data_IF_546841995625
#
_entry.id   IF_546841995625
#
_cell.length_a   1.000
_cell.length_b   1.000
_cell.length_c   1.000
_cell.angle_alpha   90.00
_cell.angle_beta   90.00
_cell.angle_gamma   90.00
#
_symmetry.space_group_name_H-M   'P 1'
#
loop_
_entity.id
_entity.type
_entity.pdbx_description
1 polymer ?
#
# COMPACT_ATOMS: atom_id res chain seq x y z
N UNK A 1 -19.81 -0.32 -22.81
CA UNK A 1 -18.72 -0.71 -21.59
C UNK A 1 -17.38 -0.82 -22.42
N UNK A 2 -16.44 0.07 -22.64
CA UNK A 2 -14.83 -0.28 -22.73
C UNK A 2 -14.76 -1.04 -22.45
N UNK A 3 -13.93 -2.48 -22.24
CA UNK A 3 -12.87 -2.79 -21.85
C UNK A 3 -11.85 -2.25 -21.54
N UNK A 4 -11.68 -1.45 -20.88
CA UNK A 4 -10.17 -0.77 -20.72
C UNK A 4 -9.14 -1.98 -20.66
N UNK A 5 -8.09 -2.12 -21.67
CA UNK A 5 -7.48 -3.19 -21.43
C UNK A 5 -6.16 -2.78 -20.44
N UNK A 6 -5.51 -3.39 -19.46
CA UNK A 6 -4.40 -3.43 -19.20
C UNK A 6 -3.35 -3.37 -20.22
N UNK A 7 -2.14 -2.48 -19.68
CA UNK A 7 -0.76 -2.72 -20.50
C UNK A 7 0.00 -3.24 -19.50
N UNK A 8 1.36 -3.82 -19.99
CA UNK A 8 1.58 -4.97 -18.92
C UNK A 8 3.06 -4.98 -19.32
N UNK A 9 3.95 -4.57 -19.22
CA UNK A 9 5.60 -4.44 -18.77
C UNK A 9 6.26 -5.38 -17.91
N UNK A 10 7.37 -6.36 -18.27
CA UNK A 10 8.10 -6.73 -17.29
C UNK A 10 9.54 -6.49 -17.24
N UNK A 11 9.96 -5.76 -16.05
CA UNK A 11 10.60 -4.54 -15.50
C UNK A 11 11.82 -5.67 -14.44
N UNK A 12 13.25 -5.82 -14.79
CA UNK A 12 13.65 -6.77 -14.10
C UNK A 12 12.88 -8.00 -13.18
N UNK A 13 12.05 -8.81 -14.22
CA UNK A 13 11.68 -10.14 -13.39
C UNK A 13 10.14 -9.26 -13.08
N UNK A 14 9.99 -8.45 -12.48
CA UNK A 14 8.76 -7.98 -11.59
C UNK A 14 7.70 -7.50 -13.00
N UNK A 15 6.29 -7.91 -12.92
CA UNK A 15 5.80 -7.45 -13.78
C UNK A 15 4.90 -6.39 -13.47
N UNK A 16 4.71 -5.00 -14.22
CA UNK A 16 3.86 -3.88 -14.20
C UNK A 16 3.21 -4.19 -14.60
N UNK A 17 1.59 -3.59 -14.16
CA UNK A 17 0.16 -3.60 -14.64
C UNK A 17 -0.51 -2.63 -14.52
N UNK A 18 -0.71 -1.50 -15.86
CA UNK A 18 -2.03 -0.48 -15.58
C UNK A 18 -2.91 -0.45 -16.52
N UNK A 19 -3.58 0.79 -16.69
CA UNK A 19 -4.91 0.51 -17.37
C UNK A 19 -4.27 1.73 -18.10
N UNK A 20 -3.49 2.33 -17.77
CA UNK A 20 -2.89 4.06 -18.78
C UNK A 20 -1.12 3.66 -18.95
N UNK A 21 -0.63 3.47 -20.32
CA UNK A 21 0.75 3.10 -20.45
C UNK A 21 1.81 4.08 -20.20
N UNK A 22 1.60 5.83 -19.77
CA UNK A 22 2.31 6.39 -18.82
C UNK A 22 2.53 5.97 -17.56
N UNK A 23 1.23 5.19 -16.68
CA UNK A 23 1.50 4.87 -15.33
C UNK A 23 2.51 3.57 -15.23
N UNK A 24 3.15 3.13 -16.39
CA UNK A 24 3.86 2.06 -16.35
C UNK A 24 5.05 2.64 -16.67
N UNK A 25 5.33 3.66 -17.33
CA UNK A 25 6.37 4.86 -17.24
C UNK A 25 7.02 5.20 -15.75
N UNK A 26 5.90 5.63 -15.53
CA UNK A 26 5.99 6.19 -13.90
C UNK A 26 6.67 5.39 -12.95
N UNK A 27 6.30 4.11 -13.00
CA UNK A 27 6.41 2.78 -11.82
C UNK A 27 8.33 2.58 -12.75
N UNK A 28 8.16 2.46 -14.12
CA UNK A 28 9.73 2.20 -14.30
C UNK A 28 10.94 3.58 -13.67
N UNK A 29 9.99 4.81 -13.88
CA UNK A 29 11.20 5.50 -13.33
C UNK A 29 11.18 5.43 -11.85
N UNK A 30 10.27 5.32 -10.96
CA UNK A 30 10.48 5.16 -9.74
C UNK A 30 11.86 4.22 -9.51
N UNK A 31 11.15 2.81 -10.02
CA UNK A 31 12.43 1.81 -9.80
C UNK A 31 14.01 1.92 -10.29
N UNK A 32 13.96 2.71 -11.37
CA UNK A 32 15.26 2.99 -11.35
C UNK A 32 16.15 3.59 -10.68
N UNK A 33 15.24 4.22 -9.64
CA UNK A 33 15.45 5.55 -8.87
C UNK A 33 15.99 4.76 -7.82
N UNK A 34 15.45 3.81 -7.32
CA UNK A 34 15.39 2.71 -6.18
C UNK A 34 16.63 1.72 -6.81
N UNK A 35 17.22 1.54 -8.13
CA UNK A 35 18.26 0.43 -8.69
C UNK A 35 19.61 1.38 -8.31
N UNK A 36 19.66 3.03 -8.78
CA UNK A 36 20.25 4.04 -8.62
C UNK A 36 20.84 4.22 -7.35
N UNK A 37 20.05 4.37 -6.09
CA UNK A 37 20.37 5.24 -4.69
C UNK A 37 20.06 3.76 -4.12
N UNK A 38 19.48 2.84 -4.39
CA UNK A 38 20.07 1.55 -3.49
C UNK A 38 19.96 0.23 -3.88
N UNK A 39 20.86 -0.02 -4.73
CA UNK A 39 20.54 -1.32 -5.17
C UNK A 39 20.89 -2.65 -4.68
N UNK A 40 21.22 -2.35 -3.46
CA UNK A 40 20.65 -4.12 -2.24
C UNK A 40 19.23 -4.22 -2.09
N UNK A 41 18.51 -3.06 -2.04
CA UNK A 41 17.65 -2.78 -1.82
C UNK A 41 16.25 -3.25 -3.08
N UNK A 42 16.90 -2.48 -4.23
CA UNK A 42 16.07 -3.26 -5.68
C UNK A 42 16.05 -4.39 -5.72
N UNK A 43 17.47 -5.31 -5.32
CA UNK A 43 17.86 -6.34 -5.79
C UNK A 43 16.92 -7.81 -4.68
N UNK A 44 16.36 -6.91 -4.01
CA UNK A 44 15.80 -7.70 -2.55
C UNK A 44 14.22 -7.10 -3.03
N UNK A 45 13.63 -6.11 -3.71
CA UNK A 45 12.22 -5.75 -4.38
C UNK A 45 12.05 -6.82 -5.61
N UNK A 46 12.77 -6.88 -6.63
CA UNK A 46 12.67 -7.70 -7.54
C UNK A 46 12.43 -9.13 -7.31
N UNK A 47 13.15 -9.47 -6.38
CA UNK A 47 13.66 -10.91 -5.91
C UNK A 47 12.45 -11.41 -5.33
N UNK A 48 10.94 -10.50 -4.38
CA UNK A 48 10.68 -10.67 -3.13
C UNK A 48 8.98 -9.85 -3.64
N UNK A 49 8.79 -9.31 -4.79
CA UNK A 49 7.27 -8.83 -5.72
C UNK A 49 7.38 -9.63 -6.99
N UNK A 50 6.11 -10.01 -6.99
CA UNK A 50 5.86 -10.98 -8.86
C UNK A 50 5.30 -9.56 -9.38
N UNK A 51 5.01 -8.41 -8.54
CA UNK A 51 3.70 -7.76 -9.68
C UNK A 51 3.82 -6.39 -8.96
N UNK A 52 3.59 -5.17 -9.21
CA UNK A 52 3.29 -3.99 -9.26
C UNK A 52 2.11 -3.49 -10.43
N UNK A 53 0.96 -3.71 -9.43
CA UNK A 53 -0.14 -2.84 -9.61
C UNK A 53 -0.72 -1.74 -9.59
N UNK A 54 -1.22 -0.96 -10.83
CA UNK A 54 -1.63 0.56 -10.90
C UNK A 54 -3.17 0.50 -11.29
N UNK A 55 -4.01 0.44 -9.94
CA UNK A 55 -5.49 0.16 -9.63
C UNK A 55 -6.16 1.11 -8.66
N UNK A 56 -7.36 1.05 -8.00
CA UNK A 56 -8.16 1.35 -7.01
C UNK A 56 -7.39 0.98 -5.80
N UNK A 57 -6.92 1.78 -4.89
CA UNK A 57 -6.59 1.14 -3.72
C UNK A 57 -7.55 2.13 -2.66
N UNK A 58 -8.47 1.28 -2.25
CA UNK A 58 -9.30 2.26 -1.25
C UNK A 58 -8.32 2.81 -0.11
N UNK A 59 -8.51 4.07 0.57
CA UNK A 59 -8.04 4.31 1.62
C UNK A 59 -6.21 4.12 2.18
N UNK A 60 -5.87 3.76 0.46
CA UNK A 60 -4.00 3.79 1.41
C UNK A 60 -3.78 4.06 -0.33
N UNK A 61 -2.47 5.00 -0.30
CA UNK A 61 -1.78 5.37 -1.88
C UNK A 61 -0.73 4.12 -2.22
N UNK A 62 -0.75 2.91 -1.59
CA UNK A 62 0.03 1.81 -1.49
C UNK A 62 -0.36 0.48 -0.95
N UNK A 63 -0.23 -1.09 -1.27
CA UNK A 63 -0.64 -2.04 -0.24
C UNK A 63 -0.21 -3.32 -1.09
N UNK A 64 0.65 -4.11 -0.01
CA UNK A 64 1.22 -5.28 -0.33
C UNK A 64 0.02 -6.32 0.02
N UNK A 65 -0.30 -7.18 -1.00
CA UNK A 65 -1.20 -7.76 -1.61
C UNK A 65 -0.10 -9.76 -1.72
N UNK A 66 -0.19 -10.15 -0.56
CA UNK A 66 0.46 -11.21 -0.02
C UNK A 66 0.06 -12.42 -0.60
N UNK A 67 -1.28 -12.27 -1.61
CA UNK A 67 -1.79 -13.81 -1.80
C UNK A 67 -1.11 -14.03 -3.24
N UNK A 68 -0.84 -13.15 -3.67
CA UNK A 68 0.08 -12.96 -5.19
C UNK A 68 1.50 -12.07 -5.44
N UNK A 69 1.96 -11.90 -4.31
CA UNK A 69 3.38 -11.31 -4.22
C UNK A 69 2.73 -9.61 -4.57
N UNK A 70 1.56 -8.84 -5.51
CA UNK A 70 1.74 -8.16 -5.51
C UNK A 70 1.65 -6.52 -4.79
N UNK A 71 2.43 -5.94 -5.17
CA UNK A 71 2.12 -4.11 -4.90
C UNK A 71 1.12 -3.53 -5.61
N UNK A 72 -0.01 -3.42 -5.12
CA UNK A 72 -1.10 -2.43 -5.29
C UNK A 72 -0.35 -0.57 -5.01
N UNK A 73 -0.64 0.09 -6.18
CA UNK A 73 -0.57 1.40 -5.95
C UNK A 73 -1.74 2.28 -6.09
N UNK A 74 -2.14 3.12 -5.97
CA UNK A 74 -3.13 3.60 -6.39
C UNK A 74 -2.97 4.60 -7.63
N UNK A 75 -3.89 4.12 -8.60
CA UNK A 75 -3.89 5.08 -9.72
C UNK A 75 -3.93 6.54 -9.49
N UNK A 76 -4.66 7.27 -8.80
CA UNK A 76 -4.34 8.65 -8.69
C UNK A 76 -3.21 9.14 -8.15
N UNK A 77 -2.90 8.97 -6.92
CA UNK A 77 -1.52 8.67 -6.32
C UNK A 77 -0.16 8.75 -7.66
N UNK A 78 0.06 7.51 -8.35
CA UNK A 78 0.81 7.11 -9.50
C UNK A 78 0.44 8.90 -10.18
N UNK A 79 -0.34 8.88 -10.58
CA UNK A 79 -0.51 10.48 -11.46
C UNK A 79 -0.25 11.35 -11.25
N UNK A 80 0.31 11.64 -9.47
CA UNK A 80 0.14 13.07 -9.35
C UNK A 80 1.13 12.67 -8.57
N UNK A 81 1.78 12.08 -8.35
CA UNK A 81 2.82 11.90 -7.12
C UNK A 81 4.42 11.78 -8.09
N UNK A 82 5.42 12.43 -7.21
CA UNK A 82 6.64 12.73 -8.02
C UNK A 82 7.22 11.32 -7.74
N UNK A 83 8.39 10.64 -8.76
CA UNK A 83 8.88 9.28 -9.05
C UNK A 83 9.78 8.78 -7.81
N UNK A 84 9.64 9.67 -6.93
CA UNK A 84 11.11 9.72 -5.59
C UNK A 84 9.38 9.41 -4.47
N UNK A 85 8.51 10.24 -4.69
CA UNK A 85 7.26 9.35 -3.22
C UNK A 85 6.44 7.70 -3.96
N UNK A 86 6.71 8.24 -5.66
CA UNK A 86 6.66 6.35 -5.94
C UNK A 86 7.29 5.61 -5.02
N UNK A 87 8.62 5.61 -5.49
CA UNK A 87 9.20 4.77 -5.17
C UNK A 87 9.36 4.89 -3.71
N UNK A 88 9.53 5.47 -2.56
CA UNK A 88 9.59 5.67 -1.50
C UNK A 88 8.00 4.45 -0.90
N UNK A 89 6.81 4.74 -1.74
CA UNK A 89 6.00 3.70 -1.25
C UNK A 89 6.10 2.47 -1.79
N UNK A 90 7.11 1.73 -2.84
CA UNK A 90 7.05 0.89 -3.78
C UNK A 90 8.12 -0.04 -2.58
N UNK A 91 9.09 0.97 -1.93
CA UNK A 91 9.89 0.51 -0.92
C UNK A 91 9.28 0.19 0.41
N UNK A 92 8.46 0.75 0.66
CA UNK A 92 7.68 -0.01 2.01
C UNK A 92 7.03 -0.78 2.06
N UNK A 93 6.13 -1.16 0.81
CA UNK A 93 5.56 -2.02 0.38
C UNK A 93 6.30 -3.62 -0.34
N UNK A 94 7.83 -2.96 -0.54
CA UNK A 94 8.49 -4.61 -0.42
C UNK A 94 9.10 -5.34 0.47
N UNK A 95 8.92 -4.30 1.36
CA UNK A 95 9.69 -4.48 2.93
C UNK A 95 8.53 -5.36 3.24
N UNK A 96 7.34 -5.27 3.79
CA UNK A 96 5.82 -5.92 3.90
C UNK A 96 6.21 -7.28 3.05
N UNK A 97 6.72 -7.30 1.82
CA UNK A 97 6.85 -8.46 1.19
C UNK A 97 8.38 -9.45 1.79
N UNK A 98 9.19 -8.54 1.53
CA UNK A 98 10.20 -9.33 2.06
C UNK A 98 10.15 -9.76 4.34
N UNK A 99 9.50 -8.96 4.69
CA UNK A 99 9.24 -9.33 6.60
C UNK A 99 8.10 -10.65 5.97
N UNK A 100 7.60 -10.76 5.00
CA UNK A 100 6.39 -12.10 5.07
C UNK A 100 7.34 -12.96 4.34
N UNK A 101 8.48 -13.13 3.48
CA UNK A 101 8.82 -14.14 3.10
C UNK A 101 10.38 -14.53 4.32
N UNK A 102 10.21 -13.63 5.34
CA UNK A 102 10.97 -14.31 6.61
C UNK A 102 10.02 -14.73 7.14
N UNK A 103 9.04 -15.08 7.20
CA UNK A 103 8.06 -15.04 8.17
C UNK A 103 7.28 -14.78 9.42
N UNK A 104 7.38 -13.45 8.95
CA UNK A 104 6.70 -12.33 9.69
C UNK A 104 5.47 -12.08 9.20
N UNK A 105 4.11 -12.54 9.92
CA UNK A 105 2.92 -12.10 9.31
C UNK A 105 2.36 -10.50 9.44
N UNK A 106 1.28 -10.59 9.60
CA UNK A 106 0.61 -8.63 9.93
C UNK A 106 -0.25 -8.87 11.13
N UNK A 107 0.08 -9.75 12.25
CA UNK A 107 -1.17 -9.85 12.80
C UNK A 107 -1.13 -9.22 14.10
N UNK A 108 -2.16 -8.62 14.42
CA UNK A 108 -2.32 -6.94 15.36
C UNK A 108 -1.02 -6.98 16.14
N UNK A 109 -1.40 -7.95 17.02
CA UNK A 109 0.56 -8.37 17.89
C UNK A 109 1.80 -7.66 17.55
N UNK A 110 2.10 -7.67 16.45
CA UNK A 110 3.17 -7.23 16.04
C UNK A 110 3.41 -6.48 14.64
N UNK A 111 2.05 -5.87 14.14
CA UNK A 111 1.88 -4.86 13.00
C UNK A 111 2.36 -3.73 13.27
N UNK A 112 2.24 -3.31 14.42
CA UNK A 112 3.05 -1.70 14.81
C UNK A 112 4.52 -1.93 14.71
N UNK A 113 5.04 -2.97 15.14
CA UNK A 113 6.40 -3.43 14.75
C UNK A 113 6.76 -3.95 13.53
N UNK A 114 5.70 -4.41 12.39
CA UNK A 114 6.13 -4.53 11.23
C UNK A 114 5.91 -3.21 10.52
N UNK A 115 5.00 -2.21 10.86
CA UNK A 115 4.96 -0.95 10.00
C UNK A 115 6.03 -0.09 10.50
N UNK A 116 6.63 -0.04 11.76
CA UNK A 116 7.79 0.59 12.37
C UNK A 116 9.50 0.48 11.30
N UNK A 117 9.35 -1.24 11.49
CA UNK A 117 10.25 -1.69 10.26
C UNK A 117 9.91 -0.94 8.66
N UNK A 118 9.01 -1.35 8.46
CA UNK A 118 8.81 -0.84 6.99
C UNK A 118 8.67 0.88 6.58
N UNK A 119 8.38 1.92 7.72
CA UNK A 119 8.81 2.86 7.72
C UNK A 119 9.92 3.60 8.02
N UNK A 120 10.92 2.88 8.94
CA UNK A 120 11.81 3.04 8.77
C UNK A 120 13.06 2.35 7.67
N UNK A 121 12.68 2.23 6.66
CA UNK A 121 12.90 1.18 5.45
C UNK A 121 13.22 2.65 4.57
N UNK A 122 11.63 2.59 4.20
CA UNK A 122 11.38 3.54 3.70
C UNK A 122 12.15 4.84 3.41
N UNK A 123 11.73 6.03 4.96
CA UNK A 123 12.44 6.71 5.00
C UNK A 123 14.58 6.89 4.97
N UNK A 124 14.94 5.61 5.27
CA UNK A 124 16.24 5.39 4.93
C UNK A 124 16.68 5.47 3.49
N UNK A 125 15.58 4.98 2.97
CA UNK A 125 15.71 5.10 1.33
C UNK A 125 15.56 6.77 0.78
N UNK A 126 14.45 7.27 1.39
CA UNK A 126 14.37 8.55 1.20
C UNK A 126 15.29 9.33 1.20
N UNK A 127 16.30 9.13 2.11
CA UNK A 127 17.08 9.95 3.12
C UNK A 127 18.39 9.70 1.68
N UNK A 128 18.84 8.90 0.51
CA UNK A 128 19.83 8.53 -0.44
C UNK A 128 19.56 9.38 -1.05
N UNK A 129 18.17 9.97 -1.45
CA UNK A 129 17.69 10.25 -2.82
C UNK A 129 18.12 12.07 -2.61
N UNK A 130 18.68 12.86 -3.56
CA UNK A 130 19.39 14.65 -3.47
C UNK A 130 17.99 15.17 -3.57
N UNK A 131 17.97 16.26 -2.16
CA UNK A 131 16.74 16.51 -1.57
C UNK A 131 15.75 15.61 -1.05
N UNK A 132 16.08 14.47 -0.48
CA UNK A 132 15.03 13.90 0.04
C UNK A 132 14.79 13.65 1.77
N UNK A 133 14.33 13.31 2.66
CA UNK A 133 13.87 13.71 3.83
C UNK A 133 14.86 13.90 5.27
N UNK A 134 15.05 14.71 5.75
CA UNK A 134 16.09 15.08 6.43
C UNK A 134 15.76 14.06 7.90
N UNK A 135 17.12 13.77 9.31
CA UNK A 135 16.95 12.80 10.21
C UNK A 135 15.42 13.71 11.20
N UNK A 136 15.13 14.52 10.73
CA UNK A 136 14.60 15.41 11.92
C UNK A 136 13.04 15.13 11.87
N UNK A 137 12.79 14.95 10.04
CA UNK A 137 11.22 14.75 10.03
C UNK A 137 10.88 13.53 9.50
N UNK A 138 11.74 12.65 9.57
CA UNK A 138 12.09 11.37 10.05
C UNK A 138 11.08 10.96 11.20
N UNK A 139 11.66 10.92 12.14
CA UNK A 139 11.44 10.95 13.67
C UNK A 139 9.78 11.70 13.83
N UNK A 140 9.86 12.47 13.41
CA UNK A 140 8.06 12.54 13.20
C UNK A 140 7.46 11.93 12.91
N UNK A 141 7.78 11.61 11.65
CA UNK A 141 6.88 10.42 10.92
C UNK A 141 6.61 9.58 11.68
N UNK A 142 7.48 8.87 12.06
CA UNK A 142 7.92 7.53 12.91
C UNK A 142 7.20 7.45 13.89
N UNK A 143 7.14 9.15 14.58
CA UNK A 143 5.72 8.74 15.95
C UNK A 143 4.44 9.37 15.43
N UNK A 144 4.25 9.41 14.44
CA UNK A 144 2.76 9.67 13.56
C UNK A 144 2.00 8.60 13.43
N UNK A 145 2.58 7.27 13.25
CA UNK A 145 1.48 6.77 13.17
C UNK A 145 0.22 6.08 13.21
N UNK A 146 -0.45 5.83 12.73
CA UNK A 146 -2.39 5.88 13.35
C UNK A 146 -2.34 4.90 13.88
N UNK A 147 -3.68 4.85 14.09
CA UNK A 147 -4.09 3.44 15.51
C UNK A 147 -3.82 2.04 14.82
N UNK A 148 -3.22 0.97 14.75
CA UNK A 148 -2.91 -0.30 13.82
C UNK A 148 -3.64 -1.24 14.42
N UNK A 149 -4.68 -0.99 15.56
CA UNK A 149 -5.47 -2.25 16.06
C UNK A 149 -6.21 -2.38 14.73
N UNK A 150 -7.02 -3.63 15.65
CA UNK A 150 -8.00 -4.34 14.48
C UNK A 150 -9.16 -3.09 14.43
N UNK A 151 -9.46 -2.51 15.44
CA UNK A 151 -10.70 -1.66 15.80
C UNK A 151 -10.29 -0.70 14.96
N UNK A 152 -8.65 0.25 15.06
CA UNK A 152 -8.83 1.46 14.16
C UNK A 152 -8.78 0.90 12.71
N UNK A 153 -8.29 -0.34 12.34
CA UNK A 153 -8.44 -0.53 10.47
C UNK A 153 -9.90 -0.60 10.23
N UNK A 154 -10.97 -1.23 10.79
CA UNK A 154 -12.39 -1.39 10.88
C UNK A 154 -12.47 0.16 10.23
N UNK A 155 -12.65 1.26 11.55
CA UNK A 155 -12.41 2.72 11.50
C UNK A 155 -12.64 2.97 10.25
N UNK A 156 -10.82 3.07 9.98
CA UNK A 156 -10.51 3.43 8.53
C UNK A 156 -11.25 2.90 7.47
N UNK A 157 -11.01 1.72 7.47
CA UNK A 157 -11.87 1.04 6.35
C UNK A 157 -13.52 1.63 5.93
N UNK A 158 -14.22 2.19 6.90
CA UNK A 158 -15.26 2.42 7.23
C UNK A 158 -15.18 3.85 6.26
N UNK A 159 -14.35 4.83 6.81
CA UNK A 159 -14.16 6.05 6.17
C UNK A 159 -13.77 6.36 4.68
N UNK A 160 -12.88 5.01 4.22
CA UNK A 160 -12.47 5.35 3.32
C UNK A 160 -13.40 4.50 1.85
N UNK A 161 -14.47 3.90 2.53
CA UNK A 161 -15.55 3.02 1.52
C UNK A 161 -16.74 4.48 1.41
N UNK A 162 -16.93 5.32 2.60
CA UNK A 162 -17.52 5.87 2.60
C UNK A 162 -17.00 6.98 1.52
N UNK A 163 -16.01 7.51 1.73
CA UNK A 163 -15.21 8.52 0.67
C UNK A 163 -15.40 8.28 -0.74
N UNK A 164 -15.08 7.29 -0.89
CA UNK A 164 -15.47 6.63 -2.33
C UNK A 164 -16.46 6.30 -2.54
N UNK A 165 -17.51 5.91 -1.80
CA UNK A 165 -19.00 6.09 -2.42
C UNK A 165 -19.27 7.67 -2.91
N UNK A 166 -19.33 8.90 -1.91
CA UNK A 166 -19.42 9.69 -2.06
C UNK A 166 -18.43 10.63 -3.45
N UNK A 167 -17.42 10.20 -3.83
CA UNK A 167 -16.92 10.24 -4.96
C UNK A 167 -17.47 9.98 -6.76
N UNK A 168 -18.03 8.59 -6.27
CA UNK A 168 -18.69 8.13 -7.35
C UNK A 168 -20.33 8.49 -7.27
N UNK A 169 -20.79 9.54 -6.58
CA UNK A 169 -22.52 10.63 -6.61
C UNK A 169 -23.47 9.63 -5.90
N UNK A 170 -23.02 8.82 -4.78
CA UNK A 170 -23.33 7.97 -4.09
C UNK A 170 -24.08 9.62 -2.70
N UNK A 171 -25.55 9.40 -2.90
CA UNK A 171 -26.03 9.95 -1.43
C UNK A 171 -25.60 9.84 -0.03
N UNK A 172 -24.79 10.86 1.25
CA UNK A 172 -23.96 10.56 2.22
C UNK A 172 -25.14 9.57 2.96
N UNK A 173 -26.19 9.46 2.98
CA UNK A 173 -26.97 8.85 3.64
C UNK A 173 -26.96 7.51 3.77
N UNK A 174 -26.88 7.00 1.77
CA UNK A 174 -26.70 5.43 1.32
C UNK A 174 -25.49 5.43 1.62
N UNK A 175 -24.48 5.74 1.31
CA UNK A 175 -22.44 5.40 1.59
C UNK A 175 -22.92 5.01 3.24
N UNK A 176 -23.29 5.95 4.26
CA UNK A 176 -23.57 5.76 5.83
C UNK A 176 -24.25 4.02 6.28
N UNK A 177 -25.55 4.25 5.38
CA UNK A 177 -25.67 2.60 5.64
C UNK A 177 -25.17 1.55 5.11
N UNK A 178 -24.78 1.63 4.23
CA UNK A 178 -23.82 0.83 3.99
C UNK A 178 -22.69 0.43 4.63
N UNK A 179 -21.54 1.46 4.99
CA UNK A 179 -20.32 1.21 5.92
C UNK A 179 -21.02 0.95 7.45
N UNK A 180 -22.18 0.87 8.22
CA UNK A 180 -22.70 0.18 9.34
C UNK A 180 -23.27 -1.11 9.48
N UNK A 181 -23.72 -1.61 8.24
CA UNK A 181 -24.26 -2.94 7.81
C UNK A 181 -23.12 -3.95 7.69
N UNK A 182 -22.29 -3.37 6.87
CA UNK A 182 -20.94 -3.89 6.71
C UNK A 182 -20.23 -4.30 8.12
N UNK A 183 -20.20 -3.22 8.78
CA UNK A 183 -19.23 -3.38 10.29
C UNK A 183 -20.28 -3.97 11.06
N UNK A 184 -21.78 -4.25 11.21
CA UNK A 184 -22.75 -5.45 11.83
C UNK A 184 -22.25 -6.60 11.71
N UNK A 185 -22.20 -6.80 10.31
CA UNK A 185 -21.89 -8.17 9.88
C UNK A 185 -20.83 -8.70 10.46
N UNK A 186 -19.40 -7.99 10.15
CA UNK A 186 -18.47 -8.55 10.92
C UNK A 186 -18.54 -8.75 12.28
N UNK A 187 -18.76 -7.89 12.77
CA UNK A 187 -19.10 -7.72 14.67
C UNK A 187 -20.07 -9.25 15.13
N UNK A 188 -20.99 -9.55 14.25
CA UNK A 188 -21.74 -10.66 14.40
C UNK A 188 -20.88 -12.15 13.75
N UNK A 189 -20.05 -11.64 12.93
CA UNK A 189 -19.64 -13.21 13.05
C UNK A 189 -18.47 -13.44 13.27
N UNK A 190 -18.02 -12.30 14.68
CA UNK A 190 -16.56 -12.45 15.40
C UNK A 190 -17.33 -13.21 16.74
N UNK A 191 -18.73 -12.83 16.81
CA UNK A 191 -19.15 -13.25 18.27
C UNK A 191 -19.48 -14.71 18.10
N UNK A 192 -19.52 -15.33 16.66
CA UNK A 192 -20.28 -16.41 16.75
C UNK A 192 -18.85 -17.61 16.45
N UNK A 193 -17.79 -17.16 16.27
CA UNK A 193 -16.61 -17.55 16.06
C UNK A 193 -15.50 -18.07 17.72
N UNK A 194 -16.35 -16.89 18.77
CA UNK A 194 -15.36 -16.62 19.51
C UNK A 194 -16.57 -17.41 21.04
N UNK A 195 -18.09 -18.00 20.24
CA UNK A 195 -18.56 -18.77 21.43
C UNK A 195 -18.22 -20.67 21.38
N UNK A 196 -17.21 -20.84 20.53
CA UNK A 196 -17.49 -22.15 20.50
C UNK A 196 -15.77 -22.68 20.53
N UNK A 197 -15.68 -22.53 22.02
CA UNK A 197 -14.73 -23.39 22.57
C UNK A 197 -14.87 -23.39 24.07
#
# INVERSE_FOLDING_TARGET
>A
MQHKLHHVRRIDGVLVVAFEPVNIDRIESALRLIGDHDPIRYRHLVQDLERIWVSVVPGSVARFRRSDWTCDLDEPFVETATPELIASAIVHEATHARLYRMGFGYEEAIRERVEHICLRRELAFAAKIPGGIDNHDAEAILHSLPDLSNDGFARRRGEDFRAIFLRLGMPGWLAGFFVSTSSWLHRRRRRKSAGTR
#
